data_IF_289643096087
#
_entry.id   IF_289643096087
#
_cell.length_a   1.000
_cell.length_b   1.000
_cell.length_c   1.000
_cell.angle_alpha   90.00
_cell.angle_beta   90.00
_cell.angle_gamma   90.00
#
_symmetry.space_group_name_H-M   'P 1'
#
loop_
_entity.id
_entity.type
_entity.pdbx_description
1 polymer ?
#
# COMPACT_ATOMS: atom_id res chain seq x y z
N UNK A 1 52.02 -14.57 -28.21
CA UNK A 1 51.25 -14.85 -27.34
C UNK A 1 51.26 -13.17 -26.26
N UNK A 2 52.42 -12.40 -26.19
CA UNK A 2 52.73 -11.14 -25.55
C UNK A 2 51.64 -9.86 -26.10
N UNK A 3 51.93 -9.93 -27.64
CA UNK A 3 50.33 -9.04 -28.53
C UNK A 3 49.11 -9.67 -28.00
N UNK A 4 48.86 -10.90 -27.78
CA UNK A 4 47.10 -10.88 -27.21
C UNK A 4 46.86 -10.58 -26.20
N UNK A 5 48.00 -10.84 -25.07
CA UNK A 5 47.72 -10.15 -23.40
C UNK A 5 47.59 -8.86 -23.89
N UNK A 6 48.34 -8.27 -24.56
CA UNK A 6 48.08 -6.57 -24.61
C UNK A 6 47.01 -5.91 -24.92
N UNK A 7 46.45 -6.82 -26.18
CA UNK A 7 45.15 -6.64 -26.82
C UNK A 7 44.03 -6.38 -25.89
N UNK A 8 44.46 -8.01 -24.79
CA UNK A 8 43.30 -8.29 -23.81
C UNK A 8 43.20 -7.13 -22.48
N UNK A 9 44.30 -5.97 -22.07
CA UNK A 9 44.73 -5.37 -21.49
C UNK A 9 43.97 -4.27 -21.35
N UNK A 10 44.31 -3.70 -22.85
CA UNK A 10 43.51 -2.51 -23.35
C UNK A 10 41.60 -3.12 -23.49
N UNK A 11 41.61 -3.77 -23.68
CA UNK A 11 39.72 -3.74 -24.01
C UNK A 11 39.33 -3.83 -22.73
N UNK A 12 39.70 -4.23 -21.88
CA UNK A 12 39.73 -4.69 -20.52
C UNK A 12 39.32 -2.98 -19.97
N UNK A 13 40.44 -2.31 -20.14
CA UNK A 13 40.47 -0.91 -19.52
C UNK A 13 39.34 0.04 -20.43
N UNK A 14 39.37 -0.27 -21.63
CA UNK A 14 38.22 0.57 -22.12
C UNK A 14 36.77 0.31 -21.90
N UNK A 15 36.54 -0.99 -21.26
CA UNK A 15 35.09 -1.49 -20.53
C UNK A 15 35.14 -0.96 -19.23
N UNK A 16 36.36 -0.65 -18.60
CA UNK A 16 36.13 0.01 -17.03
C UNK A 16 35.54 1.34 -17.21
N UNK A 17 36.36 1.90 -18.03
CA UNK A 17 36.26 3.32 -18.32
C UNK A 17 34.72 3.55 -19.42
N UNK A 18 34.41 2.89 -19.96
CA UNK A 18 32.65 3.03 -20.48
C UNK A 18 31.50 2.31 -19.11
N UNK A 19 32.32 1.80 -18.55
CA UNK A 19 31.28 1.58 -17.08
C UNK A 19 30.86 2.51 -16.57
N UNK A 20 32.49 3.12 -15.80
CA UNK A 20 32.36 4.48 -15.41
C UNK A 20 31.65 5.36 -15.75
N UNK A 21 31.94 6.05 -17.26
CA UNK A 21 31.42 6.69 -18.07
C UNK A 21 29.27 6.44 -17.85
N UNK A 22 29.27 5.56 -18.19
CA UNK A 22 27.75 4.69 -18.12
C UNK A 22 27.11 5.16 -16.63
N UNK A 23 27.97 4.67 -15.38
CA UNK A 23 27.46 5.12 -13.98
C UNK A 23 27.16 6.15 -13.62
N UNK A 24 28.35 7.53 -14.14
CA UNK A 24 28.12 8.58 -13.78
C UNK A 24 27.08 9.42 -14.86
N UNK A 25 26.96 8.89 -16.21
CA UNK A 25 26.08 9.73 -16.99
C UNK A 25 24.74 9.16 -17.19
N UNK A 26 24.50 7.95 -16.62
CA UNK A 26 23.27 7.11 -16.45
C UNK A 26 23.03 6.71 -15.05
N UNK A 27 22.75 7.55 -14.08
CA UNK A 27 22.58 6.71 -12.35
C UNK A 27 21.30 5.98 -12.75
N UNK A 28 20.89 6.23 -13.93
CA UNK A 28 19.43 5.56 -13.91
C UNK A 28 19.47 3.73 -14.07
N UNK A 29 20.94 3.38 -14.46
CA UNK A 29 21.54 2.37 -15.06
C UNK A 29 21.40 1.10 -13.50
N UNK A 30 21.96 2.31 -12.70
CA UNK A 30 22.24 1.51 -11.27
C UNK A 30 20.43 1.58 -10.85
N UNK A 31 19.68 2.26 -10.52
CA UNK A 31 18.74 1.89 -10.16
C UNK A 31 17.90 0.98 -10.83
N UNK A 32 17.84 0.85 -12.08
CA UNK A 32 17.30 -0.51 -12.29
C UNK A 32 18.14 -1.76 -12.43
N UNK A 33 19.34 -2.06 -11.96
CA UNK A 33 19.86 -2.89 -11.53
C UNK A 33 19.72 -3.36 -10.39
N UNK A 34 19.96 -2.00 -8.95
CA UNK A 34 19.56 -2.08 -7.88
C UNK A 34 18.13 -3.15 -7.44
N UNK A 35 17.18 -1.91 -8.00
CA UNK A 35 15.64 -2.31 -8.00
C UNK A 35 15.47 -4.16 -8.37
N UNK A 36 16.24 -4.28 -9.83
CA UNK A 36 15.77 -5.95 -9.80
C UNK A 36 16.81 -6.80 -9.23
N UNK A 37 18.08 -6.40 -8.48
CA UNK A 37 18.86 -7.20 -7.99
C UNK A 37 18.52 -7.51 -6.58
N UNK A 38 18.38 -6.33 -5.62
CA UNK A 38 17.73 -6.35 -4.21
C UNK A 38 16.47 -6.62 -3.76
N UNK A 39 15.54 -5.81 -5.09
CA UNK A 39 14.24 -6.50 -4.37
C UNK A 39 13.41 -7.75 -5.56
N UNK A 40 14.19 -9.07 -5.48
CA UNK A 40 14.13 -10.02 -6.32
C UNK A 40 12.58 -10.40 -5.70
N UNK A 41 11.83 -10.66 -6.39
CA UNK A 41 10.57 -11.49 -6.16
C UNK A 41 10.30 -12.87 -5.20
N UNK A 42 12.00 -13.53 -5.67
CA UNK A 42 11.99 -14.65 -4.52
C UNK A 42 12.52 -14.31 -2.75
N UNK A 43 12.97 -13.30 -2.94
CA UNK A 43 13.55 -12.54 -1.75
C UNK A 43 12.61 -11.78 -1.16
N UNK A 44 11.15 -10.93 -1.50
CA UNK A 44 10.23 -9.98 -1.62
C UNK A 44 9.21 -10.26 -2.48
N UNK A 45 8.25 -11.53 -2.13
CA UNK A 45 7.39 -11.82 -2.95
C UNK A 45 6.05 -10.19 -3.18
N UNK A 46 5.54 -10.39 -1.93
CA UNK A 46 4.86 -9.41 -1.28
C UNK A 46 5.17 -7.70 -2.62
N UNK A 47 6.16 -7.60 -2.74
CA UNK A 47 6.39 -6.08 -3.83
C UNK A 47 6.11 -6.35 -4.86
N UNK A 48 5.68 -7.67 -5.05
CA UNK A 48 5.13 -7.99 -6.50
C UNK A 48 3.52 -8.31 -6.68
N UNK A 49 2.81 -8.44 -5.45
CA UNK A 49 1.71 -8.27 -5.33
C UNK A 49 1.25 -6.92 -5.44
N UNK A 50 -0.01 -7.37 -6.34
CA UNK A 50 -1.09 -5.80 -6.78
C UNK A 50 -2.36 -6.08 -6.76
N UNK A 51 -3.08 -5.14 -6.64
CA UNK A 51 -4.37 -4.55 -5.57
C UNK A 51 -5.08 -5.81 -6.93
N UNK A 52 -6.24 -6.41 -7.29
CA UNK A 52 -6.93 -7.28 -7.62
C UNK A 52 -8.39 -6.56 -7.85
N UNK A 53 -8.87 -5.88 -8.61
CA UNK A 53 -10.75 -5.96 -8.53
C UNK A 53 -11.43 -7.07 -7.65
N UNK A 54 -12.24 -6.30 -7.21
CA UNK A 54 -13.21 -7.33 -6.14
C UNK A 54 -14.52 -6.50 -6.19
N UNK A 55 -15.84 -6.78 -6.40
CA UNK A 55 -17.01 -6.65 -6.46
C UNK A 55 -17.79 -6.79 -5.02
N UNK A 56 -18.23 -5.68 -4.33
CA UNK A 56 -18.66 -6.49 -3.04
C UNK A 56 -20.18 -7.05 -3.65
N UNK A 57 -20.45 -8.30 -2.42
CA UNK A 57 -21.48 -8.66 -2.56
C UNK A 57 -22.74 -8.06 -2.30
N UNK A 58 -23.32 -7.06 -2.84
CA UNK A 58 -24.79 -6.18 -2.23
C UNK A 58 -26.29 -6.83 -1.93
N UNK A 59 -25.81 -8.37 -2.54
CA UNK A 59 -27.23 -9.00 -2.30
C UNK A 59 -26.89 -9.95 -1.00
N UNK A 60 -26.24 -10.15 -0.41
CA UNK A 60 -25.93 -10.63 1.11
C UNK A 60 -27.25 -9.68 1.94
N UNK A 61 -27.81 -10.56 2.70
CA UNK A 61 -29.12 -9.97 3.70
C UNK A 61 -28.78 -10.77 4.14
N UNK A 62 -28.34 -10.31 5.82
CA UNK A 62 -28.81 -10.79 6.76
C UNK A 62 -29.88 -10.00 7.60
N UNK A 63 -30.69 -11.17 8.02
CA UNK A 63 -32.07 -11.16 8.82
C UNK A 63 -31.56 -10.26 10.33
N UNK A 64 -30.93 -10.41 10.54
CA UNK A 64 -30.57 -9.70 11.96
C UNK A 64 -29.07 -9.22 11.91
N UNK A 65 -28.63 -7.82 12.59
CA UNK A 65 -27.64 -7.54 12.43
C UNK A 65 -27.84 -6.54 13.88
N UNK A 66 -26.28 -6.02 14.21
CA UNK A 66 -26.16 -4.74 15.55
C UNK A 66 -25.56 -3.91 14.67
N UNK A 67 -26.23 -2.49 14.62
CA UNK A 67 -25.46 -1.31 14.47
C UNK A 67 -24.27 -0.70 15.45
N UNK A 68 -23.09 -0.15 14.79
CA UNK A 68 -22.29 0.26 15.65
C UNK A 68 -21.88 1.78 14.61
N UNK A 69 -21.49 2.29 16.03
CA UNK A 69 -20.67 3.65 15.64
C UNK A 69 -19.63 3.88 16.76
N UNK A 70 -18.42 3.86 15.66
CA UNK A 70 -17.06 3.61 17.02
C UNK A 70 -16.30 4.88 15.62
N UNK A 71 -15.82 5.60 16.93
CA UNK A 71 -15.31 6.76 16.59
C UNK A 71 -15.70 7.43 15.40
N UNK A 72 -15.40 7.65 14.01
CA UNK A 72 -16.19 8.53 12.93
C UNK A 72 -16.73 7.29 11.73
N UNK A 73 -16.82 6.44 12.04
CA UNK A 73 -17.76 5.60 11.21
C UNK A 73 -18.54 4.62 12.02
N UNK A 74 -19.72 4.97 11.07
CA UNK A 74 -21.01 4.04 11.08
C UNK A 74 -20.88 2.57 10.51
N UNK A 75 -21.22 1.55 11.11
CA UNK A 75 -21.61 0.16 9.99
C UNK A 75 -22.45 -0.62 10.84
N UNK A 76 -22.64 -1.76 9.97
CA UNK A 76 -23.32 -2.47 10.68
C UNK A 76 -22.51 -4.15 10.90
N UNK A 77 -22.98 -5.05 11.75
CA UNK A 77 -22.38 -6.53 11.71
C UNK A 77 -23.34 -7.22 11.88
N UNK A 78 -23.01 -8.58 11.19
CA UNK A 78 -24.41 -9.45 11.14
C UNK A 78 -24.50 -10.67 12.63
N UNK A 79 -23.70 -10.26 13.36
CA UNK A 79 -23.21 -10.79 14.56
C UNK A 79 -24.26 -11.05 15.85
N UNK A 80 -24.86 -11.52 16.34
CA UNK A 80 -25.93 -11.48 17.65
C UNK A 80 -25.23 -11.78 18.95
N UNK A 81 -23.95 -11.75 19.11
CA UNK A 81 -22.99 -12.39 20.33
C UNK A 81 -23.14 -10.72 21.01
N UNK A 82 -23.00 -10.92 22.35
CA UNK A 82 -22.46 -9.60 22.97
C UNK A 82 -21.41 -9.19 22.39
N UNK A 83 -21.20 -7.94 22.71
CA UNK A 83 -20.10 -7.09 22.58
C UNK A 83 -19.69 -6.93 23.42
N UNK A 84 -18.23 -7.03 23.61
CA UNK A 84 -17.29 -6.43 25.03
C UNK A 84 -16.03 -5.33 24.24
N UNK A 85 -16.67 -3.99 24.46
CA UNK A 85 -15.85 -3.10 23.89
C UNK A 85 -14.60 -2.52 24.83
N UNK A 86 -13.72 -2.86 24.37
CA UNK A 86 -12.00 -2.37 24.88
C UNK A 86 -11.92 -0.80 23.75
N UNK A 87 -11.15 -0.31 25.02
CA UNK A 87 -9.79 1.05 24.41
C UNK A 87 -8.66 0.55 24.17
N UNK A 88 -8.09 0.24 23.14
CA UNK A 88 -6.16 0.59 23.03
C UNK A 88 -5.88 1.33 22.63
N UNK A 89 -5.25 2.42 24.00
CA UNK A 89 -4.79 3.51 23.34
C UNK A 89 -5.83 4.39 22.73
N UNK A 90 -5.96 4.80 21.79
CA UNK A 90 -6.39 5.86 21.22
C UNK A 90 -7.39 4.97 20.26
N UNK A 91 -7.51 3.46 19.87
CA UNK A 91 -8.18 2.36 19.13
C UNK A 91 -9.47 2.17 19.78
N UNK A 92 -10.44 1.41 19.36
CA UNK A 92 -11.15 0.93 19.43
C UNK A 92 -11.43 -0.78 18.98
N UNK A 93 -11.21 -1.48 19.79
CA UNK A 93 -11.89 -3.15 19.94
C UNK A 93 -13.10 -3.72 20.26
N UNK A 94 -13.82 -3.57 19.40
CA UNK A 94 -15.21 -4.50 19.48
C UNK A 94 -15.06 -6.27 19.03
N UNK A 95 -15.15 -6.53 20.54
CA UNK A 95 -14.66 -8.11 20.85
C UNK A 95 -16.34 -8.49 20.92
N UNK A 96 -16.64 -9.72 20.12
CA UNK A 96 -17.37 -10.37 20.08
C UNK A 96 -17.17 -11.38 20.64
N UNK A 97 -18.24 -12.62 20.90
CA UNK A 97 -18.21 -14.22 21.42
C UNK A 97 -16.90 -15.31 20.82
N UNK A 98 -16.75 -15.94 20.69
CA UNK A 98 -15.66 -16.55 20.26
C UNK A 98 -14.18 -15.82 19.54
N UNK A 99 -14.07 -15.86 18.36
CA UNK A 99 -12.75 -15.47 17.81
C UNK A 99 -13.18 -14.20 16.75
N UNK A 100 -14.20 -13.50 16.97
CA UNK A 100 -14.78 -12.59 16.26
C UNK A 100 -14.37 -11.14 16.73
N UNK A 101 -14.33 -10.11 15.90
CA UNK A 101 -13.46 -8.96 16.48
C UNK A 101 -13.42 -7.67 15.02
N UNK A 102 -13.96 -6.53 15.52
CA UNK A 102 -13.35 -5.60 14.53
C UNK A 102 -12.24 -4.54 15.51
N UNK A 103 -11.00 -4.53 15.18
CA UNK A 103 -10.21 -3.15 15.69
C UNK A 103 -10.47 -2.40 14.79
N UNK A 104 -11.24 -0.69 15.25
CA UNK A 104 -11.32 0.63 14.76
C UNK A 104 -9.86 1.15 14.20
N UNK A 105 -8.71 1.87 14.48
CA UNK A 105 -7.92 2.52 14.49
C UNK A 105 -8.38 3.93 14.31
N UNK A 106 -7.52 4.79 15.39
CA UNK A 106 -8.22 6.29 15.29
C UNK A 106 -7.77 6.85 14.49
N UNK A 107 -6.15 6.96 13.79
CA UNK A 107 -5.10 7.40 12.96
C UNK A 107 -5.40 6.18 12.28
N UNK A 108 -5.97 6.27 11.00
CA UNK A 108 -5.06 6.01 10.12
C UNK A 108 -3.67 6.04 9.82
N UNK A 109 -2.84 5.08 9.24
CA UNK A 109 -1.30 5.28 8.54
C UNK A 109 -1.64 5.89 7.30
N UNK A 110 -1.31 7.33 7.11
CA UNK A 110 -1.17 7.96 6.02
C UNK A 110 0.01 8.31 6.03
N UNK A 111 0.29 7.17 4.60
CA UNK A 111 1.46 6.44 4.08
C UNK A 111 2.28 8.05 3.25
N UNK A 112 1.36 8.76 3.08
CA UNK A 112 1.84 10.47 2.08
C UNK A 112 2.40 10.93 3.02
N UNK A 113 1.73 11.25 4.28
CA UNK A 113 2.42 12.09 5.29
C UNK A 113 3.73 11.49 5.63
N UNK A 114 3.57 10.56 6.10
CA UNK A 114 4.97 9.62 6.76
C UNK A 114 6.21 9.93 5.66
N UNK A 115 5.81 9.63 3.73
CA UNK A 115 7.01 9.75 3.38
C UNK A 115 7.05 11.25 2.67
N UNK A 116 6.27 12.04 3.07
CA UNK A 116 6.46 13.27 2.92
C UNK A 116 7.43 13.80 3.91
N UNK A 117 7.27 13.43 5.28
CA UNK A 117 8.27 13.59 6.23
C UNK A 117 9.80 13.19 5.75
N UNK A 118 9.67 12.09 5.76
CA UNK A 118 10.82 11.26 5.57
C UNK A 118 11.45 11.61 4.39
N UNK A 119 11.28 12.06 3.83
CA UNK A 119 12.07 12.97 2.37
C UNK A 119 12.72 14.27 2.78
N UNK A 120 11.72 14.86 3.69
CA UNK A 120 11.64 16.45 3.96
C UNK A 120 12.79 16.18 4.81
N UNK A 121 13.17 15.69 5.58
CA UNK A 121 14.32 15.44 7.10
C UNK A 121 15.43 15.29 6.21
N UNK A 122 15.91 14.52 5.34
CA UNK A 122 16.50 14.37 4.29
C UNK A 122 17.22 15.03 3.39
N UNK A 123 16.37 16.47 3.28
CA UNK A 123 16.69 17.87 2.14
C UNK A 123 16.44 18.25 2.49
N UNK A 124 17.62 20.09 2.48
CA UNK A 124 16.71 20.95 2.31
C UNK A 124 16.06 21.50 1.23
N UNK A 125 15.31 20.40 0.96
CA UNK A 125 14.32 21.17 -0.73
C UNK A 125 12.86 20.77 -1.11
N UNK A 126 12.80 21.75 -0.08
CA UNK A 126 11.04 21.58 0.14
C UNK A 126 9.71 22.04 -0.25
N UNK A 127 10.44 22.62 -1.81
CA UNK A 127 9.45 23.41 -2.60
C UNK A 127 8.38 22.42 -3.53
N UNK A 128 9.11 21.60 -3.36
CA UNK A 128 9.41 20.58 -5.20
C UNK A 128 9.10 19.25 -4.84
N UNK A 129 9.36 18.72 -3.90
CA UNK A 129 9.10 16.98 -3.47
C UNK A 129 8.02 16.69 -4.10
N UNK A 130 6.67 17.09 -3.46
CA UNK A 130 5.16 16.95 -3.75
C UNK A 130 5.05 16.83 -5.01
N UNK A 131 5.80 17.96 -6.10
CA UNK A 131 5.51 17.98 -7.53
C UNK A 131 5.90 17.35 -8.45
N UNK A 132 7.07 16.96 -7.66
CA UNK A 132 8.07 15.81 -8.14
C UNK A 132 7.59 14.35 -8.70
N UNK A 133 7.28 13.96 -7.69
CA UNK A 133 6.65 12.69 -6.88
C UNK A 133 5.58 12.11 -7.32
N UNK A 134 4.48 13.00 -6.72
CA UNK A 134 2.99 12.42 -6.84
C UNK A 134 2.89 13.48 -8.56
N UNK A 135 3.30 14.33 -9.00
CA UNK A 135 2.77 15.03 -10.28
C UNK A 135 0.97 15.51 -10.33
N UNK A 136 1.57 16.48 -11.19
CA UNK A 136 -0.84 16.72 -11.31
C UNK A 136 -1.71 15.43 -10.94
N UNK A 137 -0.58 14.58 -11.30
CA UNK A 137 -1.71 13.30 -11.20
C UNK A 137 -2.74 12.48 -9.94
N UNK A 138 -1.60 12.76 -9.06
CA UNK A 138 -2.31 11.76 -7.46
C UNK A 138 -2.45 12.62 -6.46
N UNK A 139 -3.89 13.04 -7.48
CA UNK A 139 -4.80 14.20 -6.57
C UNK A 139 -4.87 13.81 -4.65
N UNK A 140 -5.16 12.26 -4.87
CA UNK A 140 -5.99 12.22 -3.55
C UNK A 140 -5.35 10.88 -2.76
N UNK A 141 -4.93 10.70 -1.17
CA UNK A 141 -4.46 9.80 -0.39
C UNK A 141 -5.22 7.82 -0.90
N UNK A 142 -6.50 7.79 -1.65
CA UNK A 142 -6.76 7.00 -2.12
C UNK A 142 -5.42 6.46 -3.45
N UNK A 143 -5.88 7.72 -4.27
CA UNK A 143 -4.82 7.50 -5.13
C UNK A 143 -3.34 7.66 -5.19
N UNK A 144 -2.88 7.88 -4.31
CA UNK A 144 -1.59 7.41 -3.78
C UNK A 144 -1.20 6.28 -3.21
N UNK A 145 -2.38 5.56 -2.35
CA UNK A 145 -2.15 4.06 -1.78
C UNK A 145 -2.28 3.33 -3.08
N UNK A 146 -3.06 3.59 -3.63
CA UNK A 146 -3.05 2.81 -5.45
C UNK A 146 -2.51 2.86 -5.88
N UNK A 147 -1.23 3.80 -5.96
CA UNK A 147 -0.05 3.94 -6.93
C UNK A 147 0.98 2.80 -6.09
N UNK A 148 0.84 3.26 -5.11
CA UNK A 148 2.26 2.42 -4.27
C UNK A 148 2.00 0.96 -4.55
N UNK A 149 0.48 0.36 -3.89
CA UNK A 149 0.01 -0.86 -4.15
C UNK A 149 0.12 -1.60 -5.65
N UNK A 150 -0.40 -0.36 -6.69
CA UNK A 150 0.34 -1.05 -8.16
C UNK A 150 1.50 -1.37 -8.49
N UNK A 151 2.48 -0.50 -7.93
CA UNK A 151 3.94 -0.83 -8.59
C UNK A 151 5.25 -1.80 -7.94
N UNK A 152 5.43 -1.95 -9.46
CA UNK A 152 6.54 -3.21 -8.94
C UNK A 152 7.90 -3.19 -9.04
N UNK A 153 8.66 -3.70 -8.48
CA UNK A 153 10.51 -3.71 -9.18
C UNK A 153 10.60 -3.91 -10.43
N UNK A 154 9.84 -4.69 -11.38
CA UNK A 154 9.74 -4.80 -13.01
C UNK A 154 9.15 -4.18 -13.57
N UNK A 155 8.56 -3.00 -13.11
CA UNK A 155 8.23 -1.83 -13.54
C UNK A 155 9.73 -0.78 -14.03
N UNK A 156 10.13 -0.30 -13.37
CA UNK A 156 11.28 0.67 -13.46
C UNK A 156 12.09 -0.17 -14.53
N UNK A 157 12.07 0.86 -15.55
CA UNK A 157 12.67 0.30 -17.34
C UNK A 157 14.17 1.56 -17.23
N UNK A 158 15.05 1.10 -17.91
CA UNK A 158 16.17 1.12 -18.84
C UNK A 158 15.58 2.65 -19.72
N UNK A 159 14.47 2.45 -20.54
CA UNK A 159 14.19 3.56 -21.67
C UNK A 159 12.77 4.56 -20.61
N UNK A 160 12.79 4.44 -18.97
CA UNK A 160 12.22 5.54 -18.67
C UNK A 160 12.72 6.33 -18.10
N UNK A 161 12.11 8.03 -18.53
CA UNK A 161 12.76 9.25 -18.68
C UNK A 161 13.51 9.19 -16.55
N UNK A 162 14.51 10.22 -16.42
CA UNK A 162 14.53 10.33 -14.66
C UNK A 162 13.84 10.27 -13.96
N UNK A 163 12.34 11.13 -14.28
CA UNK A 163 11.67 11.71 -13.43
C UNK A 163 10.50 10.55 -13.23
N UNK A 164 10.63 9.77 -14.08
CA UNK A 164 9.88 8.02 -14.21
C UNK A 164 10.20 7.09 -13.65
N UNK A 165 11.62 7.35 -13.79
CA UNK A 165 12.53 6.62 -12.07
C UNK A 165 12.25 6.71 -10.94
N UNK A 166 12.47 8.33 -10.98
CA UNK A 166 12.39 8.46 -9.23
C UNK A 166 11.39 8.42 -8.97
N UNK A 167 9.97 8.66 -9.26
CA UNK A 167 8.79 8.46 -9.29
C UNK A 167 8.43 6.51 -8.76
N UNK A 168 8.54 5.82 -9.73
CA UNK A 168 8.33 4.62 -9.66
C UNK A 168 9.68 4.12 -8.39
N UNK A 169 10.39 4.77 -8.28
CA UNK A 169 11.93 4.37 -6.86
C UNK A 169 11.37 5.01 -5.68
N UNK A 170 10.47 5.74 -5.76
CA UNK A 170 9.68 6.39 -4.42
C UNK A 170 8.51 5.68 -4.49
N UNK A 171 7.23 5.27 -4.69
CA UNK A 171 6.77 4.40 -4.71
C UNK A 171 7.15 3.27 -4.24
N UNK A 172 8.30 2.15 -5.02
CA UNK A 172 8.73 0.99 -4.21
C UNK A 172 8.98 1.15 -3.04
N UNK A 173 9.82 2.04 -2.55
CA UNK A 173 10.43 2.59 -0.89
C UNK A 173 9.29 2.86 -0.51
N UNK A 174 8.16 3.45 -0.68
CA UNK A 174 7.02 3.76 0.33
C UNK A 174 6.40 2.49 0.49
N UNK A 175 6.28 1.25 -0.72
CA UNK A 175 5.45 -0.01 -0.79
C UNK A 175 6.39 -0.67 0.34
N UNK A 176 7.32 -0.58 0.18
CA UNK A 176 8.55 -1.62 1.15
C UNK A 176 8.56 -0.82 2.72
N UNK A 177 7.71 0.18 2.92
CA UNK A 177 7.56 1.07 4.07
C UNK A 177 6.33 0.49 4.99
N UNK A 178 5.57 0.22 3.80
CA UNK A 178 4.09 -0.45 4.37
C UNK A 178 3.94 -1.92 4.51
N UNK A 179 5.18 -2.50 4.19
CA UNK A 179 5.20 -4.21 4.18
C UNK A 179 4.83 -4.86 5.71
N UNK A 180 4.97 -4.02 6.59
CA UNK A 180 4.06 -4.29 8.08
C UNK A 180 2.64 -4.88 7.98
N UNK A 181 2.16 -4.11 6.80
CA UNK A 181 0.40 -4.46 6.51
C UNK A 181 0.50 -5.22 5.55
N UNK A 182 1.21 -5.38 4.97
CA UNK A 182 0.92 -6.59 3.15
C UNK A 182 1.77 -7.85 3.78
N UNK A 183 2.59 -7.95 4.66
CA UNK A 183 3.69 -8.89 5.53
C UNK A 183 2.29 -9.86 6.25
N UNK A 184 1.54 -9.31 6.98
CA UNK A 184 0.74 -9.89 7.97
C UNK A 184 -0.51 -10.03 7.57
N UNK A 185 -1.20 -10.08 6.11
CA UNK A 185 -2.35 -10.23 5.57
C UNK A 185 -2.30 -11.11 4.62
N UNK A 186 -1.38 -11.97 4.31
CA UNK A 186 -0.98 -12.67 3.13
C UNK A 186 -1.02 -12.32 1.83
N UNK A 187 -0.81 -13.07 0.69
CA UNK A 187 -0.01 -12.94 -0.54
C UNK A 187 -1.13 -11.54 -1.33
N UNK A 188 -2.34 -11.88 -0.76
CA UNK A 188 -3.46 -10.93 -1.56
C UNK A 188 -3.84 -9.62 -1.19
N UNK A 189 -4.20 -8.62 -1.99
CA UNK A 189 -4.70 -7.53 -1.89
C UNK A 189 -5.61 -7.19 -2.77
N UNK A 190 -7.47 -6.83 -2.71
CA UNK A 190 -8.38 -6.60 -3.44
C UNK A 190 -8.42 -4.77 -3.39
N UNK A 191 -8.81 -4.36 -4.45
CA UNK A 191 -9.04 -3.39 -4.28
C UNK A 191 -10.99 -3.01 -4.63
N UNK A 192 -12.08 -2.80 -3.75
CA UNK A 192 -12.96 -2.25 -3.96
C UNK A 192 -14.29 -1.16 -3.95
N UNK A 193 -15.10 -0.95 -4.36
CA UNK A 193 -15.92 0.14 -4.43
C UNK A 193 -17.36 -0.18 -3.75
N UNK A 194 -17.60 0.98 -3.00
CA UNK A 194 -19.46 1.02 -2.46
C UNK A 194 -19.71 2.58 -2.92
N UNK A 195 -20.90 2.64 -2.74
CA UNK A 195 -21.30 3.92 -2.96
C UNK A 195 -21.06 4.94 -2.53
N UNK A 196 -20.19 4.92 -0.75
CA UNK A 196 -19.92 5.65 0.49
C UNK A 196 -18.01 5.53 0.08
N UNK A 197 -18.01 4.69 -0.34
CA UNK A 197 -16.12 4.42 -0.02
C UNK A 197 -15.54 3.66 -0.83
N UNK A 198 -14.37 3.63 -0.82
CA UNK A 198 -13.47 2.94 -2.07
C UNK A 198 -12.10 2.56 -1.06
N UNK A 199 -11.33 1.38 -1.57
CA UNK A 199 -10.55 0.66 -0.54
C UNK A 199 -9.82 -0.46 -0.86
N UNK A 200 -9.01 -0.87 0.22
CA UNK A 200 -8.41 -2.12 -0.10
C UNK A 200 -8.62 -3.31 0.83
N UNK A 201 -8.49 -4.48 0.57
CA UNK A 201 -8.99 -5.17 1.50
C UNK A 201 -7.45 -6.22 1.48
N UNK A 202 -6.77 -6.08 2.64
CA UNK A 202 -5.38 -6.85 2.88
C UNK A 202 -5.80 -8.03 3.17
N UNK A 203 -5.39 -9.33 2.64
CA UNK A 203 -5.47 -10.94 3.35
C UNK A 203 -6.97 -11.30 2.91
N UNK A 204 -7.06 -12.30 3.28
CA UNK A 204 -8.49 -13.98 2.82
C UNK A 204 -8.75 -13.55 4.30
N UNK A 205 -10.17 -13.90 4.16
CA UNK A 205 -10.84 -14.41 5.63
C UNK A 205 -9.86 -15.88 6.49
N UNK A 206 -10.11 -15.77 7.32
CA UNK A 206 -11.19 -15.10 8.17
C UNK A 206 -10.45 -13.70 9.06
N UNK A 207 -9.43 -13.50 9.02
CA UNK A 207 -8.67 -12.17 9.47
C UNK A 207 -7.93 -10.84 7.92
N UNK A 208 -8.95 -10.41 7.89
CA UNK A 208 -8.71 -8.90 6.78
C UNK A 208 -8.12 -7.67 7.30
N UNK A 209 -7.27 -7.01 6.65
CA UNK A 209 -7.16 -5.98 7.61
C UNK A 209 -7.68 -4.87 6.08
N UNK A 210 -8.59 -3.71 6.61
CA UNK A 210 -8.97 -2.70 5.16
C UNK A 210 -8.50 -1.16 5.48
N UNK A 211 -7.91 -0.95 4.46
CA UNK A 211 -7.67 0.13 4.11
C UNK A 211 -9.15 1.31 3.28
N UNK A 212 -9.98 1.95 4.16
CA UNK A 212 -10.70 2.39 3.84
C UNK A 212 -10.85 3.95 3.03
N UNK A 213 -11.65 5.00 2.32
CA UNK A 213 -11.02 6.04 1.90
C UNK A 213 -12.69 6.38 1.29
N UNK A 214 -13.15 7.40 2.46
CA UNK A 214 -14.76 8.07 2.23
C UNK A 214 -14.52 8.41 0.55
N UNK A 215 -15.75 9.27 0.30
CA UNK A 215 -15.90 10.26 -0.82
C UNK A 215 -14.89 11.49 -0.56
N UNK A 216 -14.60 12.22 0.49
CA UNK A 216 -13.66 13.16 0.83
C UNK A 216 -12.73 13.20 1.36
N UNK A 217 -11.83 11.41 0.94
CA UNK A 217 -10.55 11.23 0.91
C UNK A 217 -9.84 10.93 2.15
N UNK A 218 -10.98 10.66 3.64
CA UNK A 218 -10.67 10.82 4.83
C UNK A 218 -10.22 9.02 4.69
N UNK A 219 -9.17 8.56 5.38
CA UNK A 219 -8.57 7.30 5.88
C UNK A 219 -9.28 6.63 6.99
N UNK A 220 -9.67 5.38 6.86
CA UNK A 220 -9.55 4.91 7.95
C UNK A 220 -9.09 3.30 7.43
N UNK A 221 -8.47 2.65 8.97
CA UNK A 221 -8.36 1.34 8.59
C UNK A 221 -8.94 0.67 9.66
N UNK A 222 -9.30 -0.41 9.45
CA UNK A 222 -10.18 -1.49 10.64
C UNK A 222 -9.36 -3.00 10.48
N UNK A 223 -9.38 -3.58 11.43
CA UNK A 223 -8.56 -5.19 11.55
C UNK A 223 -10.07 -6.15 11.79
N UNK A 224 -10.77 -6.83 10.72
CA UNK A 224 -11.67 -7.62 11.47
C UNK A 224 -11.41 -8.99 11.10
N UNK A 225 -11.39 -9.76 12.48
CA UNK A 225 -10.83 -11.23 13.12
C UNK A 225 -12.35 -11.80 12.88
N UNK A 226 -11.92 -13.41 12.62
CA UNK A 226 -12.78 -14.52 13.03
C UNK A 226 -14.30 -14.27 11.90
N UNK A 227 -14.38 -13.44 10.82
CA UNK A 227 -15.29 -13.14 9.96
C UNK A 227 -15.24 -13.83 8.75
N UNK A 228 -16.05 -14.56 7.68
CA UNK A 228 -16.15 -14.84 6.24
C UNK A 228 -16.43 -13.65 5.25
N UNK A 229 -16.17 -14.19 4.17
CA UNK A 229 -15.95 -13.03 3.15
C UNK A 229 -17.79 -12.42 2.88
N UNK A 230 -18.35 -13.01 3.23
CA UNK A 230 -19.97 -12.65 3.27
C UNK A 230 -20.27 -11.87 4.53
N UNK A 231 -19.79 -11.97 5.17
CA UNK A 231 -20.04 -11.06 6.81
C UNK A 231 -19.00 -9.95 6.10
N UNK A 232 -17.72 -9.91 5.54
CA UNK A 232 -17.11 -8.55 5.46
C UNK A 232 -17.45 -7.84 4.62
N UNK A 233 -18.66 -8.52 3.64
CA UNK A 233 -18.97 -7.81 2.21
C UNK A 233 -20.26 -7.04 2.85
N UNK A 234 -20.75 -7.37 3.90
CA UNK A 234 -22.11 -7.25 4.49
C UNK A 234 -21.71 -6.01 5.19
N UNK A 235 -20.52 -5.93 5.78
CA UNK A 235 -19.86 -4.68 6.82
C UNK A 235 -19.68 -3.66 6.00
N UNK A 236 -18.91 -4.41 4.78
CA UNK A 236 -18.70 -3.10 3.72
C UNK A 236 -19.31 -2.36 3.30
N UNK A 237 -20.62 -3.00 2.46
CA UNK A 237 -22.70 -2.53 2.02
C UNK A 237 -22.60 -1.57 2.93
N UNK A 238 -22.50 -1.47 4.55
CA UNK A 238 -23.21 -0.44 4.98
C UNK A 238 -22.03 0.26 6.09
N UNK A 239 -20.96 0.32 5.96
CA UNK A 239 -20.27 1.66 6.17
C UNK A 239 -19.84 2.61 5.65
N UNK A 240 -20.34 3.79 6.73
CA UNK A 240 -20.21 5.04 5.86
C UNK A 240 -19.56 5.91 7.16
N UNK A 241 -18.53 7.12 6.69
CA UNK A 241 -18.32 7.93 7.68
C UNK A 241 -19.62 8.63 8.46
N UNK A 242 -19.35 8.54 10.16
CA UNK A 242 -20.29 8.95 11.33
C UNK A 242 -20.63 10.64 10.87
N UNK A 243 -21.96 10.65 11.01
CA UNK A 243 -22.29 12.14 10.64
C UNK A 243 -22.63 12.72 11.98
N UNK A 244 -21.55 13.95 11.68
CA UNK A 244 -20.93 15.18 12.88
C UNK A 244 -22.34 15.28 13.67
N UNK A 245 -22.65 14.52 15.09
CA UNK A 245 -23.41 15.24 16.22
C UNK A 245 -22.88 16.30 17.04
#
# INVERSE_FOLDING_TARGET
MKRVLMWTGCIVGILVIVLIILGQFYPQTYLVAYSKFWYRESRFPYMYVTPVPREINQSIKFIDYQDFSVLSLEFKVPWLENVNTKEIGEDKLLKFDGSRGILVLKNAVDLREMILEQFSEQQQYNNGLSERILGDSIKSRYEFNKAILNVTPNQIKLSDSRNEISKKWILITAKLLSASMLVKSGEKIYNFETPTMRGFQFGDPPNVILSIFDNSDHQYDLLISGSNQDEIDFILSFIKPASNR
#
